data_IF_625554814252
#
_entry.id   IF_625554814252
#
_cell.length_a   1.000
_cell.length_b   1.000
_cell.length_c   1.000
_cell.angle_alpha   90.00
_cell.angle_beta   90.00
_cell.angle_gamma   90.00
#
_symmetry.space_group_name_H-M   'P 1'
#
loop_
_entity.id
_entity.type
_entity.pdbx_description
1 polymer ?
#
# COMPACT_ATOMS: atom_id res chain seq x y z
N UNK A 1 -10.65 -28.59 12.99
CA UNK A 1 -9.54 -27.39 12.77
C UNK A 1 -7.83 -28.25 12.79
N UNK A 2 -8.00 -28.76 11.30
CA UNK A 2 -7.10 -30.07 10.83
C UNK A 2 -7.06 -29.81 9.14
N UNK A 3 -6.32 -29.12 8.85
CA UNK A 3 -5.60 -29.06 7.36
C UNK A 3 -4.57 -27.94 7.12
N UNK A 4 -4.27 -27.27 8.02
CA UNK A 4 -3.33 -25.68 7.52
C UNK A 4 -1.47 -26.08 7.65
N UNK A 5 -1.00 -27.46 7.91
CA UNK A 5 0.32 -28.15 8.30
C UNK A 5 0.88 -28.23 6.81
N UNK A 6 0.52 -27.94 5.68
CA UNK A 6 1.19 -29.01 4.68
C UNK A 6 0.88 -27.64 3.53
N UNK A 7 1.24 -26.85 3.67
CA UNK A 7 1.53 -25.68 2.72
C UNK A 7 2.67 -25.44 2.26
N UNK A 8 3.14 -25.28 1.01
CA UNK A 8 4.98 -24.98 1.12
C UNK A 8 5.46 -23.99 1.46
N UNK A 9 6.19 -23.35 2.47
CA UNK A 9 6.93 -22.51 2.75
C UNK A 9 6.76 -21.11 1.79
N UNK A 10 6.59 -21.07 0.28
CA UNK A 10 6.48 -20.04 -0.47
C UNK A 10 4.92 -19.72 -0.29
N UNK A 11 4.16 -19.81 0.02
CA UNK A 11 3.00 -19.45 0.25
C UNK A 11 2.36 -18.44 1.29
N UNK A 12 3.34 -18.97 2.59
CA UNK A 12 2.96 -18.47 3.91
C UNK A 12 4.18 -17.09 3.52
N UNK A 13 4.88 -16.42 2.46
CA UNK A 13 5.55 -15.55 2.25
C UNK A 13 4.61 -14.61 1.56
N UNK A 14 3.98 -15.10 0.41
CA UNK A 14 3.01 -14.32 -0.59
C UNK A 14 2.04 -13.55 0.32
N UNK A 15 1.67 -13.86 1.73
CA UNK A 15 0.44 -12.89 2.78
C UNK A 15 1.01 -11.95 2.93
N UNK A 16 2.59 -11.95 3.02
CA UNK A 16 3.45 -10.30 3.41
C UNK A 16 3.14 -9.76 2.43
N UNK A 17 3.32 -9.28 0.95
CA UNK A 17 2.99 -8.90 -0.37
C UNK A 17 1.81 -8.31 -0.38
N UNK A 18 0.42 -8.02 1.21
CA UNK A 18 -0.64 -7.57 0.85
C UNK A 18 -0.19 -6.18 2.06
N UNK A 19 1.24 -6.46 2.87
CA UNK A 19 1.52 -5.03 3.46
C UNK A 19 2.24 -4.02 2.32
N UNK A 20 1.73 -4.20 0.73
CA UNK A 20 2.70 -3.23 0.05
C UNK A 20 1.38 -2.53 0.41
N UNK A 21 0.08 -2.80 0.49
CA UNK A 21 -1.06 -1.96 0.71
C UNK A 21 -0.50 -0.73 1.36
N UNK A 22 0.49 -0.65 2.19
CA UNK A 22 0.81 0.54 3.13
C UNK A 22 1.99 1.34 2.07
N UNK A 23 2.04 1.32 1.12
CA UNK A 23 2.95 1.92 0.08
C UNK A 23 2.22 3.23 -0.28
N UNK A 24 0.83 3.23 -0.43
CA UNK A 24 -0.01 4.71 -0.46
C UNK A 24 0.29 5.18 0.57
N UNK A 25 0.42 4.65 1.46
CA UNK A 25 0.30 5.51 3.27
C UNK A 25 2.05 5.85 3.37
N UNK A 26 2.78 5.20 3.23
CA UNK A 26 4.02 5.78 3.20
C UNK A 26 4.51 6.71 2.64
N UNK A 27 4.01 6.97 0.98
CA UNK A 27 5.01 8.04 0.01
C UNK A 27 4.99 9.02 0.43
N UNK A 28 3.19 9.40 0.67
CA UNK A 28 3.12 10.62 0.77
C UNK A 28 3.83 11.47 1.98
N UNK A 29 3.75 10.43 3.10
CA UNK A 29 4.81 10.89 4.35
C UNK A 29 5.67 11.14 4.06
N UNK A 30 6.39 10.35 3.51
CA UNK A 30 8.09 10.11 2.87
C UNK A 30 8.28 11.76 2.32
N UNK A 31 7.63 11.90 1.56
CA UNK A 31 7.36 13.22 0.05
C UNK A 31 7.43 14.17 0.94
N UNK A 32 6.59 14.86 1.91
CA UNK A 32 6.50 15.63 2.88
C UNK A 32 7.72 15.79 3.45
N UNK A 33 7.96 14.77 4.58
CA UNK A 33 9.16 15.05 5.26
C UNK A 33 10.27 15.32 4.50
N UNK A 34 10.69 14.90 2.91
CA UNK A 34 11.95 15.02 2.36
C UNK A 34 11.79 17.06 2.06
N UNK A 35 10.66 17.01 1.64
CA UNK A 35 10.05 18.54 1.04
C UNK A 35 10.28 19.68 2.09
N UNK A 36 10.14 19.26 3.12
CA UNK A 36 10.15 20.02 4.55
C UNK A 36 12.40 20.34 4.88
N UNK A 37 12.72 19.09 4.82
CA UNK A 37 14.14 19.24 4.98
C UNK A 37 14.97 19.60 4.12
N UNK A 38 14.33 19.79 3.38
CA UNK A 38 15.02 20.23 1.74
C UNK A 38 14.90 21.72 1.01
N UNK A 39 13.87 21.81 1.39
CA UNK A 39 12.77 23.09 0.61
C UNK A 39 12.28 22.69 -0.93
N UNK A 40 12.62 21.71 -1.58
CA UNK A 40 12.38 21.19 -2.85
C UNK A 40 11.07 20.45 -3.19
N UNK A 41 9.86 21.62 -3.43
CA UNK A 41 8.77 20.97 -3.92
C UNK A 41 8.53 19.73 -4.92
N UNK A 42 9.43 19.44 -5.23
CA UNK A 42 9.62 18.55 -6.40
C UNK A 42 9.29 17.31 -5.53
N UNK A 43 9.74 17.22 -4.72
CA UNK A 43 9.35 15.55 -4.03
C UNK A 43 7.83 15.55 -3.32
N UNK A 44 7.33 16.54 -3.82
CA UNK A 44 5.56 16.17 -3.86
C UNK A 44 5.04 15.26 -4.76
N UNK A 45 5.65 15.30 -5.40
CA UNK A 45 5.45 14.20 -6.86
C UNK A 45 5.57 13.23 -7.00
N UNK A 46 6.88 12.92 -5.97
CA UNK A 46 7.02 11.38 -5.79
C UNK A 46 6.19 10.03 -5.39
N UNK A 47 4.86 10.52 -4.76
CA UNK A 47 3.99 9.04 -4.91
C UNK A 47 3.51 9.07 -5.73
N UNK A 48 3.11 9.76 -7.05
CA UNK A 48 2.26 9.66 -8.37
C UNK A 48 3.57 8.90 -9.11
N UNK A 49 5.06 9.48 -9.24
CA UNK A 49 5.64 8.81 -10.36
C UNK A 49 6.36 7.30 -9.53
N UNK A 50 6.08 7.11 -8.13
CA UNK A 50 6.34 5.83 -7.53
C UNK A 50 5.14 4.84 -7.84
N UNK A 51 3.68 5.53 -7.49
CA UNK A 51 2.23 4.46 -7.98
C UNK A 51 2.07 4.20 -9.44
N UNK A 52 1.91 5.47 -9.93
CA UNK A 52 1.32 5.29 -11.09
C UNK A 52 2.86 5.09 -12.74
N UNK A 53 3.78 5.62 -12.55
CA UNK A 53 5.52 5.02 -12.88
C UNK A 53 5.92 3.53 -12.78
N UNK A 54 6.40 3.60 -11.22
CA UNK A 54 7.65 2.38 -10.88
C UNK A 54 6.65 0.99 -10.48
N UNK A 55 5.52 1.33 -9.82
CA UNK A 55 4.69 -0.05 -9.89
C UNK A 55 4.05 -0.48 -10.37
N UNK A 56 3.50 0.38 -11.73
CA UNK A 56 3.12 -0.66 -12.96
C UNK A 56 4.17 -0.89 -14.12
N UNK A 57 5.17 -0.21 -13.68
CA UNK A 57 6.25 -1.51 -14.32
C UNK A 57 6.74 -2.03 -13.92
N UNK A 58 6.90 -2.67 -12.74
CA UNK A 58 7.42 -3.14 -11.75
C UNK A 58 6.52 -4.81 -11.93
N UNK A 59 5.50 -4.20 -11.41
CA UNK A 59 4.12 -5.61 -11.72
C UNK A 59 4.32 -6.04 -13.53
N UNK A 60 4.26 -5.02 -14.46
CA UNK A 60 4.65 -5.72 -16.09
C UNK A 60 5.97 -6.84 -15.96
N UNK A 61 6.85 -6.06 -15.50
CA UNK A 61 8.06 -7.40 -15.77
C UNK A 61 7.73 -7.78 -14.22
N UNK A 62 6.76 -8.31 -13.34
CA UNK A 62 6.84 -9.81 -12.47
C UNK A 62 5.68 -10.67 -13.20
N UNK A 63 4.97 -10.31 -14.41
CA UNK A 63 4.18 -10.54 -15.11
C UNK A 63 3.05 -11.16 -14.10
N UNK A 64 1.66 -11.92 -15.02
CA UNK A 64 0.90 -12.79 -14.14
C UNK A 64 1.14 -14.06 -13.08
N UNK A 65 0.63 -13.76 -12.11
CA UNK A 65 0.81 -15.07 -11.33
C UNK A 65 -0.18 -15.92 -11.28
N UNK A 66 -0.02 -16.92 -12.11
CA UNK A 66 -1.33 -17.88 -12.40
C UNK A 66 -1.94 -18.78 -11.17
N UNK A 67 -1.28 -17.88 -9.99
CA UNK A 67 -1.48 -18.86 -8.85
C UNK A 67 -2.60 -18.06 -7.93
N UNK A 68 -2.44 -16.80 -8.61
CA UNK A 68 -3.66 -15.98 -8.01
C UNK A 68 -4.98 -16.19 -7.82
N UNK A 69 -5.56 -16.50 -6.23
CA UNK A 69 -6.82 -16.97 -6.26
C UNK A 69 -8.14 -15.79 -7.21
N UNK A 70 -8.88 -16.67 -7.75
CA UNK A 70 -9.86 -16.08 -8.60
C UNK A 70 -11.30 -16.68 -7.77
N UNK A 71 -12.54 -15.76 -8.59
CA UNK A 71 -13.93 -16.42 -7.87
C UNK A 71 -14.20 -16.57 -6.76
N UNK A 72 -14.82 -17.72 -6.08
CA UNK A 72 -15.27 -17.59 -4.67
C UNK A 72 -13.68 -17.33 -3.60
N UNK A 73 -12.94 -17.95 -4.01
CA UNK A 73 -11.70 -17.94 -2.68
C UNK A 73 -11.38 -16.21 -2.53
N UNK A 74 -11.59 -15.40 -3.35
CA UNK A 74 -11.30 -14.42 -3.04
C UNK A 74 -12.03 -13.59 -2.06
N UNK A 75 -13.19 -14.05 -2.18
CA UNK A 75 -14.47 -13.48 -0.69
C UNK A 75 -13.83 -14.43 0.66
N UNK A 76 -13.33 -15.54 0.17
CA UNK A 76 -12.62 -16.31 1.73
C UNK A 76 -11.70 -15.99 2.39
N UNK A 77 -10.55 -14.75 1.66
CA UNK A 77 -9.67 -14.15 2.11
C UNK A 77 -10.43 -13.12 3.45
N UNK A 78 -11.63 -12.21 3.21
CA UNK A 78 -12.57 -11.57 3.61
C UNK A 78 -12.54 -12.42 5.44
N UNK A 79 -12.77 -13.69 5.35
CA UNK A 79 -13.62 -14.29 6.83
C UNK A 79 -12.22 -14.68 7.33
N UNK A 80 -11.07 -14.38 6.52
CA UNK A 80 -10.02 -14.73 7.23
C UNK A 80 -9.28 -13.25 7.81
N UNK A 81 -8.51 -13.67 9.41
CA UNK A 81 -8.79 -12.30 10.07
C UNK A 81 -7.54 -11.31 9.77
N UNK A 82 -6.31 -11.82 9.23
CA UNK A 82 -5.03 -11.53 8.66
C UNK A 82 -5.32 -10.45 7.82
N UNK A 83 -6.37 -10.86 6.61
CA UNK A 83 -6.90 -10.14 5.97
C UNK A 83 -7.85 -8.83 5.64
N UNK A 84 -8.43 -8.99 6.51
CA UNK A 84 -9.97 -8.18 7.09
C UNK A 84 -8.95 -7.59 7.86
N UNK A 85 -8.25 -7.75 9.10
CA UNK A 85 -7.91 -6.66 10.16
C UNK A 85 -6.93 -5.94 9.17
N UNK A 86 -6.63 -6.46 8.23
CA UNK A 86 -5.30 -5.64 7.46
C UNK A 86 -5.71 -4.74 6.44
N UNK A 87 -6.97 -5.11 5.85
CA UNK A 87 -7.95 -4.27 5.44
C UNK A 87 -8.63 -3.11 6.22
N UNK A 88 -9.05 -3.13 7.17
CA UNK A 88 -9.53 -2.58 8.46
C UNK A 88 -8.73 -1.05 8.59
N UNK A 89 -7.24 -1.67 8.55
CA UNK A 89 -6.59 -1.14 9.67
C UNK A 89 -5.49 0.27 8.00
N UNK A 90 -5.24 -0.59 6.97
CA UNK A 90 -4.86 0.38 5.82
C UNK A 90 -5.52 1.40 5.46
N UNK A 91 -7.29 0.69 5.43
CA UNK A 91 -8.14 2.21 5.23
C UNK A 91 -8.11 3.07 5.93
N UNK A 92 -8.34 2.76 7.69
CA UNK A 92 -8.67 3.93 8.55
C UNK A 92 -7.40 4.48 8.88
N UNK A 93 -6.15 4.23 8.10
CA UNK A 93 -4.68 5.11 8.14
C UNK A 93 -4.92 5.74 6.90
N UNK A 94 -5.74 5.06 5.59
CA UNK A 94 -5.43 6.25 4.48
C UNK A 94 -6.83 7.27 4.80
N UNK A 95 -7.86 6.88 5.68
CA UNK A 95 -8.79 8.18 6.00
C UNK A 95 -8.07 9.17 6.67
N UNK A 96 -6.82 8.83 7.70
CA UNK A 96 -6.33 9.84 8.77
C UNK A 96 -5.32 10.55 7.51
N UNK A 97 -5.16 9.82 7.09
CA UNK A 97 -3.65 10.56 6.04
C UNK A 97 -4.40 11.59 5.73
N UNK A 98 -5.58 10.99 4.72
CA UNK A 98 -6.42 12.11 3.78
C UNK A 98 -6.64 14.07 4.65
N UNK A 99 -6.79 13.68 6.11
CA UNK A 99 -7.43 14.91 6.86
C UNK A 99 -6.10 15.53 7.31
N UNK A 100 -5.06 14.40 7.46
CA UNK A 100 -3.50 15.70 7.95
C UNK A 100 -3.29 15.81 6.53
N UNK A 101 -3.00 15.67 5.71
CA UNK A 101 -2.89 15.95 4.08
C UNK A 101 -3.90 16.54 3.64
N UNK A 102 -4.83 17.54 3.93
CA UNK A 102 -5.75 18.42 3.87
C UNK A 102 -5.36 19.34 4.45
N UNK A 103 -4.76 19.45 5.93
CA UNK A 103 -4.55 19.89 6.61
C UNK A 103 -2.89 20.66 6.90
N UNK A 104 -2.04 19.72 6.33
CA UNK A 104 -0.97 19.99 5.47
C UNK A 104 -0.84 21.29 4.08
N UNK A 105 -1.76 21.34 3.67
CA UNK A 105 -2.04 21.76 2.29
C UNK A 105 -2.97 22.98 3.14
N UNK A 106 -3.71 23.08 3.97
CA UNK A 106 -4.67 24.41 4.27
C UNK A 106 -3.64 25.03 4.89
N UNK A 107 -2.26 24.67 5.64
CA UNK A 107 -1.40 25.65 6.57
C UNK A 107 -0.44 26.07 5.55
N UNK A 108 -0.46 26.08 4.13
CA UNK A 108 0.49 26.32 3.17
C UNK A 108 2.54 25.94 2.70
N UNK A 109 2.70 24.73 3.72
CA UNK A 109 3.76 23.78 4.08
C UNK A 109 4.33 23.64 2.53
N UNK A 110 3.03 23.17 1.13
CA UNK A 110 3.60 22.58 0.20
C UNK A 110 4.27 23.58 -0.77
N UNK A 111 4.29 25.02 -0.28
CA UNK A 111 4.59 25.95 -1.29
C UNK A 111 3.58 26.78 -2.70
N UNK A 112 3.03 26.41 -2.52
CA UNK A 112 1.56 26.40 -4.07
C UNK A 112 0.79 26.99 -2.96
#
# INVERSE_FOLDING_TARGET
MTSLTNSPNWMHWKRYGFLLGFLPLALPIGAWYRMENTGWEIFAWLPLVIIFGLVPLVDRLMGNDLNNPEGDVIFSLGENLWYSALLVVVVSLQLALIFWGVGVFADGSLGL
#
